data_IF_573047253339
#
_entry.id   IF_573047253339
#
_cell.length_a   1.000
_cell.length_b   1.000
_cell.length_c   1.000
_cell.angle_alpha   90.00
_cell.angle_beta   90.00
_cell.angle_gamma   90.00
#
_symmetry.space_group_name_H-M   'P 1'
#
loop_
_entity.id
_entity.type
_entity.pdbx_description
1 polymer ?
#
# COMPACT_ATOMS: atom_id res chain seq x y z
N UNK A 1 -3.18 5.48 -5.69
CA UNK A 1 -4.57 4.63 -4.72
C UNK A 1 -5.14 5.80 -4.51
N UNK A 2 -6.47 5.44 -4.44
CA UNK A 2 -7.40 6.66 -3.75
C UNK A 2 -8.45 5.43 -2.56
N UNK A 3 -7.97 6.03 -1.38
CA UNK A 3 -8.75 5.13 0.05
C UNK A 3 -9.82 6.11 0.42
N UNK A 4 -11.23 5.39 0.35
CA UNK A 4 -12.16 5.78 0.75
C UNK A 4 -12.68 4.88 2.29
N UNK A 5 -13.42 6.03 2.98
CA UNK A 5 -13.50 5.64 4.86
C UNK A 5 -14.50 6.68 4.85
N UNK A 6 -15.55 5.89 5.91
CA UNK A 6 -16.98 6.50 6.21
C UNK A 6 -17.06 8.48 6.24
N UNK A 7 -15.50 8.69 7.16
CA UNK A 7 -15.21 9.77 7.15
C UNK A 7 -14.04 10.54 6.91
N UNK A 8 -13.20 9.83 5.96
CA UNK A 8 -11.90 10.38 5.55
C UNK A 8 -11.51 9.72 3.73
N UNK A 9 -10.83 10.36 3.64
CA UNK A 9 -10.70 10.24 1.95
C UNK A 9 -9.02 10.07 2.21
N UNK A 10 -8.19 9.29 1.56
CA UNK A 10 -6.96 9.38 1.79
C UNK A 10 -6.26 9.26 -0.23
N UNK A 11 -5.62 9.82 -0.75
CA UNK A 11 -5.18 10.08 -2.01
C UNK A 11 -3.39 9.42 -1.65
N UNK A 12 -3.15 8.62 -2.29
CA UNK A 12 -1.86 8.23 -2.37
C UNK A 12 -1.24 8.66 -3.64
N UNK A 13 -0.51 8.89 -3.80
CA UNK A 13 0.86 8.98 -5.12
C UNK A 13 1.48 8.65 -5.15
N UNK A 14 2.15 7.48 -5.89
CA UNK A 14 2.97 6.52 -5.15
C UNK A 14 4.53 6.90 -6.15
N UNK A 15 4.19 7.58 -7.35
CA UNK A 15 5.35 8.18 -8.10
C UNK A 15 5.76 9.56 -7.38
N UNK A 16 5.02 10.37 -7.17
CA UNK A 16 5.58 11.53 -6.24
C UNK A 16 6.21 11.27 -5.09
N UNK A 17 5.60 10.02 -3.97
CA UNK A 17 5.86 9.56 -2.62
C UNK A 17 5.31 10.66 -2.21
N UNK A 18 4.08 11.44 -2.56
CA UNK A 18 2.78 12.15 -1.32
C UNK A 18 1.63 11.29 -1.42
N UNK A 19 1.09 12.21 -0.05
CA UNK A 19 -0.45 11.11 0.47
C UNK A 19 -1.18 12.34 0.76
N UNK A 20 -2.28 12.53 0.61
CA UNK A 20 -3.11 13.32 1.33
C UNK A 20 -4.20 12.91 1.93
N UNK A 21 -4.55 13.14 3.09
CA UNK A 21 -5.26 12.79 4.09
C UNK A 21 -6.71 14.19 4.23
N UNK A 22 -8.20 13.70 3.90
CA UNK A 22 -9.14 14.79 3.77
C UNK A 22 -10.05 14.16 5.15
N UNK A 23 -10.16 14.74 6.08
CA UNK A 23 -11.45 14.29 6.86
C UNK A 23 -12.55 14.88 6.99
N UNK A 24 -13.83 14.61 7.41
CA UNK A 24 -14.82 15.10 7.77
C UNK A 24 -14.84 15.58 8.98
N UNK A 25 -14.49 16.96 9.53
CA UNK A 25 -14.44 17.63 11.08
C UNK A 25 -15.57 18.45 11.13
N UNK A 26 -16.63 18.18 11.86
CA UNK A 26 -18.01 19.16 12.33
C UNK A 26 -18.17 19.67 10.61
N UNK A 27 -18.66 19.06 9.78
CA UNK A 27 -19.60 19.02 8.53
C UNK A 27 -18.52 19.86 7.66
N UNK A 28 -17.29 20.02 8.05
CA UNK A 28 -15.93 20.91 7.33
C UNK A 28 -15.16 19.68 6.63
N UNK A 29 -14.51 19.31 5.32
CA UNK A 29 -13.50 18.86 5.10
C UNK A 29 -12.06 19.47 5.06
N UNK A 30 -11.31 18.91 5.86
CA UNK A 30 -10.15 19.50 5.95
C UNK A 30 -8.82 18.51 5.88
N UNK A 31 -8.38 18.99 4.89
CA UNK A 31 -7.23 18.38 3.77
C UNK A 31 -5.84 18.46 4.69
N UNK A 32 -4.85 17.56 4.95
CA UNK A 32 -3.21 17.99 5.24
C UNK A 32 -2.78 16.91 4.22
N UNK A 33 -1.33 17.55 4.18
CA UNK A 33 -0.11 16.74 2.84
C UNK A 33 0.37 15.70 4.83
N UNK A 34 0.74 14.65 3.90
CA UNK A 34 1.45 13.75 4.68
C UNK A 34 2.80 14.46 4.38
N UNK A 35 3.70 14.01 5.46
CA UNK A 35 4.88 14.25 5.31
C UNK A 35 5.48 12.67 5.27
N UNK A 36 5.52 12.27 4.08
CA UNK A 36 6.41 11.36 3.37
C UNK A 36 7.82 11.10 3.48
N UNK A 37 8.57 10.61 4.47
CA UNK A 37 10.23 10.35 4.15
C UNK A 37 10.41 9.54 2.96
N UNK A 38 10.92 10.25 1.90
CA UNK A 38 11.09 9.53 0.71
C UNK A 38 12.46 8.56 0.78
N UNK A 39 11.88 7.66 0.12
CA UNK A 39 13.31 6.17 0.17
C UNK A 39 13.23 5.83 -0.66
N UNK A 40 14.46 5.28 -0.81
CA UNK A 40 14.53 3.79 -2.18
C UNK A 40 13.86 2.44 -1.95
N UNK A 41 12.11 2.05 -2.12
CA UNK A 41 11.03 1.31 -1.99
C UNK A 41 12.40 -0.10 -1.88
N UNK A 42 13.06 -0.51 -3.24
CA UNK A 42 13.63 -1.81 -3.63
C UNK A 42 14.72 -1.88 -2.39
N UNK A 43 15.65 -1.00 -2.15
CA UNK A 43 16.64 -1.30 -1.34
C UNK A 43 15.93 -1.64 0.07
N UNK A 44 15.06 -1.16 0.75
CA UNK A 44 13.99 -1.25 2.08
C UNK A 44 13.66 -2.80 1.75
N UNK A 45 12.78 -3.32 0.48
CA UNK A 45 12.43 -4.48 0.45
C UNK A 45 13.50 -5.39 0.46
N UNK A 46 14.48 -5.29 -0.08
CA UNK A 46 15.60 -6.46 -0.08
C UNK A 46 16.26 -6.32 1.56
N UNK A 47 16.38 -4.98 2.05
CA UNK A 47 17.14 -5.25 3.44
C UNK A 47 16.40 -6.02 4.27
N UNK A 48 14.96 -5.59 4.29
CA UNK A 48 13.80 -6.54 4.67
C UNK A 48 13.84 -7.95 4.73
N UNK A 49 14.35 -8.31 3.66
CA UNK A 49 14.02 -9.77 3.09
C UNK A 49 15.24 -10.27 3.72
N UNK A 50 16.45 -9.95 4.18
CA UNK A 50 17.79 -10.32 4.11
C UNK A 50 17.89 -10.52 5.85
N UNK A 51 16.99 -9.68 6.07
CA UNK A 51 16.75 -9.33 8.01
C UNK A 51 16.11 -10.68 8.50
N UNK A 52 15.18 -10.77 7.24
CA UNK A 52 13.89 -11.82 7.83
C UNK A 52 14.98 -13.15 8.16
N UNK A 53 15.36 -13.06 6.79
CA UNK A 53 16.12 -14.67 6.78
C UNK A 53 17.08 -14.91 8.03
N UNK A 54 18.07 -14.11 8.14
CA UNK A 54 19.16 -14.02 9.35
C UNK A 54 18.45 -13.98 10.29
N UNK A 55 17.38 -13.65 11.07
CA UNK A 55 17.14 -13.94 12.01
C UNK A 55 15.70 -14.84 12.48
N UNK A 56 15.43 -15.27 10.70
CA UNK A 56 14.48 -16.39 10.95
C UNK A 56 13.12 -15.57 11.26
N UNK A 57 13.16 -14.89 10.58
CA UNK A 57 11.25 -14.12 11.19
C UNK A 57 10.76 -14.26 10.01
N UNK A 58 9.21 -14.38 10.16
CA UNK A 58 8.03 -14.30 9.19
C UNK A 58 8.58 -12.96 8.04
N UNK A 59 8.75 -12.72 7.27
CA UNK A 59 8.57 -11.65 6.03
C UNK A 59 7.22 -11.05 6.53
N UNK A 60 7.05 -9.97 6.33
CA UNK A 60 5.62 -9.05 5.91
C UNK A 60 4.34 -9.47 5.17
N UNK A 61 5.22 -10.04 3.98
CA UNK A 61 4.52 -10.65 2.73
C UNK A 61 5.38 -11.98 2.63
N UNK A 62 4.30 -13.13 2.59
CA UNK A 62 4.93 -14.19 2.88
C UNK A 62 4.53 -14.97 1.41
N UNK A 63 4.85 -16.39 1.00
CA UNK A 63 4.30 -17.08 0.24
C UNK A 63 2.53 -17.11 0.06
N UNK A 64 2.49 -17.27 1.29
CA UNK A 64 0.31 -16.99 1.12
C UNK A 64 -0.15 -15.92 0.66
N UNK A 65 0.80 -15.18 1.41
CA UNK A 65 0.11 -13.73 0.59
C UNK A 65 0.37 -13.29 -0.30
N UNK A 66 1.09 -13.72 -1.32
CA UNK A 66 1.83 -14.01 -2.61
C UNK A 66 0.84 -14.77 -3.74
N UNK A 67 0.75 -15.73 -2.93
CA UNK A 67 -0.63 -16.88 -3.68
C UNK A 67 -1.84 -16.15 -3.76
N UNK A 68 -2.54 -15.64 -2.55
CA UNK A 68 -3.49 -15.20 -2.74
C UNK A 68 -3.52 -13.61 -3.48
N UNK A 69 -2.60 -12.84 -3.49
CA UNK A 69 -2.47 -11.91 -4.92
C UNK A 69 -2.88 -12.23 -6.11
N UNK A 70 -2.01 -13.67 -6.26
CA UNK A 70 -2.15 -14.11 -8.12
C UNK A 70 -3.36 -14.78 -8.45
N UNK A 71 -3.87 -15.32 -7.43
CA UNK A 71 -5.32 -16.19 -7.58
C UNK A 71 -6.50 -15.30 -7.58
N UNK A 72 -6.36 -13.42 -7.23
CA UNK A 72 -7.06 -12.55 -7.28
C UNK A 72 -6.77 -12.06 -9.12
N UNK A 73 -5.55 -11.78 -9.06
CA UNK A 73 -5.51 -11.48 -10.49
C UNK A 73 -5.69 -12.15 -11.41
N UNK A 74 -5.51 -13.86 -11.51
CA UNK A 74 -5.98 -14.18 -12.29
C UNK A 74 -7.59 -14.39 -12.45
N UNK A 75 -8.74 -13.93 -11.45
CA UNK A 75 -10.04 -14.39 -11.63
C UNK A 75 -10.16 -12.93 -12.42
N UNK A 76 -9.31 -11.83 -12.40
CA UNK A 76 -9.43 -10.34 -13.18
C UNK A 76 -9.25 -10.32 -14.55
N UNK A 77 -8.03 -11.48 -14.48
CA UNK A 77 -7.72 -11.45 -16.21
C UNK A 77 -8.42 -12.62 -17.02
N UNK A 78 -9.52 -13.12 -16.81
CA UNK A 78 -10.74 -14.25 -16.95
C UNK A 78 -11.99 -13.18 -17.12
N UNK A 79 -12.24 -12.48 -16.20
CA UNK A 79 -12.76 -11.13 -16.30
C UNK A 79 -12.93 -10.28 -17.85
N UNK A 80 -11.24 -9.83 -17.94
CA UNK A 80 -11.05 -8.93 -19.00
C UNK A 80 -11.19 -9.73 -20.31
N UNK A 81 -11.10 -11.24 -20.60
CA UNK A 81 -11.03 -11.87 -21.76
C UNK A 81 -11.94 -12.32 -22.07
N UNK A 82 -13.34 -11.81 -21.60
CA UNK A 82 -14.66 -12.46 -22.13
C UNK A 82 -14.79 -10.94 -22.59
#
# INVERSE_FOLDING_TARGET
IRLFQKDCYISLDYGAQEAVVSKRIKNKIVSRKIDIKKEQPLQKEISSFVHCVLHKKRPLVSGIEACNALSVAHTIIKKIKL
#
